data_IF_435599303705
#
_entry.id   IF_435599303705
#
_cell.length_a   1.000
_cell.length_b   1.000
_cell.length_c   1.000
_cell.angle_alpha   90.00
_cell.angle_beta   90.00
_cell.angle_gamma   90.00
#
_symmetry.space_group_name_H-M   'P 1'
#
loop_
_entity.id
_entity.type
_entity.pdbx_description
1 polymer ?
#
# COMPACT_ATOMS: atom_id res chain seq x y z
N UNK A 1 -11.61 -5.21 -3.98
CA UNK A 1 -12.98 -4.72 -4.57
C UNK A 1 -12.82 -3.40 -4.14
N UNK A 2 -13.11 -2.29 -5.20
CA UNK A 2 -13.37 -0.89 -4.63
C UNK A 2 -14.51 -0.66 -5.18
N UNK A 3 -15.49 -1.18 -5.20
CA UNK A 3 -16.70 -0.62 -4.83
C UNK A 3 -17.50 0.15 -4.44
N UNK A 4 -18.11 1.59 -4.29
CA UNK A 4 -18.74 2.00 -3.19
C UNK A 4 -20.26 1.24 -2.95
N UNK A 5 -20.09 1.12 -1.81
CA UNK A 5 -20.91 0.18 -1.09
C UNK A 5 -21.96 1.08 -0.31
N UNK A 6 -23.16 0.96 -0.21
CA UNK A 6 -23.95 1.72 1.16
C UNK A 6 -24.11 2.94 0.68
N UNK A 7 -23.94 4.23 1.74
CA UNK A 7 -24.11 5.49 1.46
C UNK A 7 -23.03 6.06 0.25
N UNK A 8 -21.91 5.56 -0.13
CA UNK A 8 -21.04 6.40 -0.93
C UNK A 8 -21.56 5.89 -1.37
N UNK A 9 -22.26 5.19 -2.90
CA UNK A 9 -23.03 4.76 -3.65
C UNK A 9 -23.95 5.44 -3.68
N UNK A 10 -24.86 6.18 -2.55
CA UNK A 10 -26.16 6.71 -2.72
C UNK A 10 -25.70 8.40 -2.53
N UNK A 11 -24.38 8.61 -2.11
CA UNK A 11 -23.85 10.05 -2.34
C UNK A 11 -23.46 10.37 -4.09
N UNK A 12 -22.73 9.14 -4.82
CA UNK A 12 -22.09 9.29 -6.02
C UNK A 12 -23.50 9.59 -7.07
N UNK A 13 -24.96 8.56 -6.94
CA UNK A 13 -25.68 8.20 -7.81
C UNK A 13 -26.36 10.22 -7.47
N UNK A 14 -26.49 10.70 -6.50
CA UNK A 14 -26.75 11.82 -6.99
C UNK A 14 -25.92 12.97 -7.04
N UNK A 15 -24.83 12.68 -7.47
CA UNK A 15 -23.79 13.81 -7.79
C UNK A 15 -23.86 13.73 -9.22
N UNK A 16 -24.02 12.15 -9.76
CA UNK A 16 -24.44 12.05 -11.51
C UNK A 16 -25.70 12.35 -11.93
N UNK A 17 -26.95 12.16 -11.15
CA UNK A 17 -27.82 12.71 -11.21
C UNK A 17 -27.86 14.46 -11.32
N UNK A 18 -27.08 14.93 -10.31
CA UNK A 18 -27.36 16.67 -10.70
C UNK A 18 -26.50 17.09 -11.73
N UNK A 19 -25.17 16.16 -12.25
CA UNK A 19 -24.36 16.73 -13.69
C UNK A 19 -25.22 16.04 -14.95
N UNK A 20 -26.14 15.63 -14.50
CA UNK A 20 -26.89 14.92 -15.75
C UNK A 20 -26.94 15.80 -17.56
N UNK A 21 -27.07 16.73 -17.07
CA UNK A 21 -27.20 18.12 -18.30
C UNK A 21 -25.85 18.02 -18.85
N UNK A 22 -24.57 17.71 -18.34
CA UNK A 22 -23.14 18.15 -18.14
C UNK A 22 -23.00 17.05 -19.96
N UNK A 23 -23.08 17.12 -21.16
CA UNK A 23 -22.81 15.72 -22.14
C UNK A 23 -21.31 15.50 -22.27
N UNK A 24 -20.32 15.78 -21.66
CA UNK A 24 -19.10 15.45 -21.47
C UNK A 24 -18.93 15.17 -19.79
N UNK A 25 -19.15 13.59 -19.55
CA UNK A 25 -18.91 13.45 -18.23
C UNK A 25 -17.56 12.48 -18.31
N UNK A 26 -15.97 12.86 -17.39
CA UNK A 26 -15.32 12.20 -17.47
C UNK A 26 -15.03 11.40 -16.02
N UNK A 27 -15.16 10.17 -15.68
CA UNK A 27 -15.12 9.67 -14.26
C UNK A 27 -13.41 8.90 -14.22
N UNK A 28 -12.52 9.25 -13.35
CA UNK A 28 -11.82 8.96 -12.81
C UNK A 28 -11.61 7.89 -11.93
N UNK A 29 -12.72 6.54 -12.38
CA UNK A 29 -12.67 5.16 -11.68
C UNK A 29 -11.40 4.85 -11.13
N UNK A 30 -10.81 4.38 -10.44
CA UNK A 30 -9.91 3.85 -10.00
C UNK A 30 -9.70 2.37 -10.83
N UNK A 31 -8.45 1.69 -11.68
CA UNK A 31 -8.68 1.00 -12.82
C UNK A 31 -8.44 -0.46 -11.76
N UNK A 32 -9.01 -1.07 -12.28
CA UNK A 32 -9.23 -2.55 -11.64
C UNK A 32 -7.71 -3.44 -12.34
N UNK A 33 -7.46 -4.28 -12.43
CA UNK A 33 -6.30 -5.17 -12.96
C UNK A 33 -6.61 -4.91 -14.58
N UNK A 34 -7.96 -5.28 -14.89
CA UNK A 34 -7.83 -5.20 -16.69
C UNK A 34 -7.72 -4.46 -17.18
N UNK A 35 -8.30 -3.32 -16.27
CA UNK A 35 -8.28 -1.67 -17.24
C UNK A 35 -7.52 -0.91 -17.28
N UNK A 36 -5.72 -1.33 -15.87
CA UNK A 36 -4.56 -0.77 -15.64
C UNK A 36 -4.08 -2.03 -16.98
N UNK A 37 -4.27 -3.33 -17.24
CA UNK A 37 -3.22 -4.07 -18.13
C UNK A 37 -3.66 -3.50 -19.54
N UNK A 38 -5.23 -2.70 -19.90
CA UNK A 38 -5.48 -2.43 -20.96
C UNK A 38 -4.84 -0.96 -21.06
N UNK A 39 -4.87 -0.19 -20.01
CA UNK A 39 -4.31 1.42 -20.07
C UNK A 39 -2.44 0.67 -20.39
N UNK A 40 -1.79 -0.03 -19.76
CA UNK A 40 -0.54 0.01 -20.29
C UNK A 40 -0.25 -0.77 -21.33
N UNK A 41 -1.05 -1.51 -22.07
CA UNK A 41 -0.95 -2.36 -23.48
C UNK A 41 -0.96 -0.49 -24.44
N UNK A 42 -2.27 0.50 -24.14
CA UNK A 42 -2.42 1.37 -24.75
C UNK A 42 -1.24 2.80 -24.56
N UNK A 43 -0.93 2.63 -23.73
CA UNK A 43 0.60 3.55 -23.30
C UNK A 43 1.97 3.29 -24.00
N UNK A 44 1.89 1.70 -23.63
CA UNK A 44 3.26 1.16 -24.38
C UNK A 44 3.12 1.01 -26.15
N UNK A 45 1.76 0.83 -26.48
CA UNK A 45 1.65 0.85 -27.97
C UNK A 45 2.18 2.76 -28.67
N UNK A 46 1.20 3.72 -27.95
CA UNK A 46 1.98 5.14 -28.32
C UNK A 46 3.07 5.65 -27.63
N UNK A 47 4.00 5.38 -27.26
CA UNK A 47 5.61 5.09 -27.11
C UNK A 47 6.22 3.98 -27.73
N UNK A 48 5.80 3.49 -28.43
CA UNK A 48 6.68 2.27 -29.48
C UNK A 48 6.90 1.62 -28.68
N UNK A 49 6.63 0.95 -27.51
CA UNK A 49 7.00 -0.35 -26.54
C UNK A 49 6.58 -1.88 -27.44
N UNK A 50 7.20 -2.38 -27.71
CA UNK A 50 7.08 -4.08 -27.49
C UNK A 50 6.78 -4.32 -26.17
N UNK A 51 5.96 -4.34 -25.57
CA UNK A 51 5.06 -5.10 -24.40
C UNK A 51 3.75 -6.36 -24.53
N UNK A 52 4.16 -7.23 -24.05
CA UNK A 52 3.23 -8.12 -24.17
C UNK A 52 2.01 -8.27 -22.98
N UNK A 53 1.29 -9.28 -22.92
CA UNK A 53 0.30 -9.14 -22.50
C UNK A 53 0.63 -9.60 -20.46
N UNK A 54 1.35 -10.69 -20.57
CA UNK A 54 1.90 -10.79 -19.90
C UNK A 54 2.62 -10.10 -18.93
N UNK A 55 3.69 -9.34 -19.34
CA UNK A 55 4.44 -8.64 -18.91
C UNK A 55 3.98 -7.11 -18.68
N UNK A 56 2.85 -6.80 -19.11
CA UNK A 56 2.15 -5.88 -19.03
C UNK A 56 0.91 -6.10 -17.43
N UNK A 57 0.57 -7.57 -17.61
CA UNK A 57 0.29 -7.81 -16.02
C UNK A 57 1.00 -7.90 -14.90
N UNK A 58 2.20 -8.33 -15.49
CA UNK A 58 3.42 -7.88 -14.35
C UNK A 58 3.78 -6.65 -13.84
N UNK A 59 3.75 -5.63 -14.83
CA UNK A 59 3.55 -4.21 -14.61
C UNK A 59 2.57 -3.68 -13.73
N UNK A 60 1.30 -4.37 -14.23
CA UNK A 60 0.80 -3.21 -13.67
C UNK A 60 0.55 -4.10 -11.93
N UNK A 61 0.56 -5.87 -11.46
CA UNK A 61 1.06 -6.12 -10.17
C UNK A 61 1.88 -5.66 -9.70
N UNK A 62 3.31 -4.99 -10.29
CA UNK A 62 4.14 -4.45 -9.23
C UNK A 62 3.93 -2.89 -9.19
N UNK A 63 3.29 -2.14 -9.72
CA UNK A 63 2.92 -0.70 -9.48
C UNK A 63 1.32 -0.71 -9.05
N UNK A 64 0.68 -1.54 -8.45
CA UNK A 64 -0.34 -1.77 -8.08
C UNK A 64 -1.99 -1.26 -8.82
N UNK A 65 -1.83 -1.35 -10.03
CA UNK A 65 -2.58 -0.65 -10.77
C UNK A 65 -2.73 0.84 -10.77
N UNK A 66 -1.36 1.79 -9.89
CA UNK A 66 -1.69 2.91 -10.47
C UNK A 66 -1.03 3.34 -11.57
N UNK A 67 -2.24 4.32 -12.51
CA UNK A 67 -2.31 4.76 -13.48
C UNK A 67 -0.81 5.64 -13.98
N UNK A 68 -0.81 6.43 -12.88
CA UNK A 68 0.39 7.73 -13.02
C UNK A 68 1.97 6.60 -13.13
N UNK A 69 2.01 5.43 -12.05
CA UNK A 69 2.97 4.86 -11.55
C UNK A 69 3.36 4.11 -13.21
N UNK A 70 2.55 3.50 -14.54
CA UNK A 70 1.95 2.70 -15.26
C UNK A 70 2.39 3.72 -16.31
N UNK A 71 2.23 5.02 -16.13
CA UNK A 71 3.11 5.95 -18.07
C UNK A 71 4.15 6.21 -16.82
N UNK A 72 4.57 6.34 -15.93
CA UNK A 72 6.21 6.31 -15.90
C UNK A 72 6.89 5.29 -16.44
N UNK A 73 6.69 4.43 -16.02
CA UNK A 73 7.43 2.97 -15.98
C UNK A 73 7.47 2.53 -17.36
N UNK A 74 6.18 2.87 -18.20
CA UNK A 74 6.29 2.42 -19.63
C UNK A 74 7.33 3.57 -20.53
N UNK A 75 7.26 4.97 -20.01
CA UNK A 75 8.40 6.22 -20.29
C UNK A 75 9.50 5.07 -20.18
N UNK A 76 9.73 4.33 -18.69
CA UNK A 76 11.67 4.28 -18.82
C UNK A 76 11.68 2.76 -19.77
N UNK A 77 10.58 2.10 -19.71
CA UNK A 77 10.94 1.24 -20.86
C UNK A 77 11.17 1.66 -22.20
N UNK A 78 10.25 2.52 -22.28
CA UNK A 78 10.38 3.12 -24.20
C UNK A 78 12.10 3.57 -23.84
N UNK A 79 12.46 4.31 -23.06
CA UNK A 79 13.90 4.86 -23.28
C UNK A 79 14.57 3.51 -23.12
N UNK A 80 15.05 2.90 -22.27
CA UNK A 80 15.56 1.64 -22.15
C UNK A 80 15.83 1.19 -23.40
N UNK A 81 14.65 0.84 -23.86
CA UNK A 81 14.45 -0.37 -25.04
C UNK A 81 14.49 0.32 -26.39
N UNK A 82 14.26 1.63 -26.56
CA UNK A 82 14.74 2.61 -27.74
C UNK A 82 13.95 2.19 -28.75
N UNK A 83 12.84 1.29 -28.60
CA UNK A 83 11.58 0.57 -29.35
C UNK A 83 12.91 -0.29 -30.57
N UNK A 84 13.99 -0.39 -30.00
CA UNK A 84 15.01 -1.49 -30.96
C UNK A 84 14.50 -2.95 -30.46
N UNK A 85 14.06 -3.47 -29.10
CA UNK A 85 14.12 -4.76 -29.12
C UNK A 85 13.01 -5.14 -28.09
N UNK A 86 11.60 -6.01 -28.11
CA UNK A 86 10.62 -5.94 -26.96
C UNK A 86 11.40 -6.04 -25.59
N UNK A 87 10.69 -5.62 -24.27
CA UNK A 87 10.19 -5.74 -22.92
C UNK A 87 10.60 -7.07 -22.77
N UNK A 88 11.52 -7.10 -21.98
CA UNK A 88 12.05 -8.58 -21.12
C UNK A 88 11.33 -8.54 -19.64
N UNK A 89 10.95 -9.69 -18.92
CA UNK A 89 10.78 -10.20 -17.50
C UNK A 89 11.88 -8.99 -16.43
N UNK A 90 13.21 -9.74 -17.07
CA UNK A 90 14.36 -8.69 -16.23
C UNK A 90 14.54 -7.20 -16.31
N UNK A 91 14.13 -6.54 -17.55
CA UNK A 91 13.78 -4.90 -17.38
C UNK A 91 12.80 -5.13 -16.20
N UNK A 92 11.51 -4.94 -16.44
CA UNK A 92 10.52 -4.72 -15.88
C UNK A 92 11.02 -5.16 -14.09
N UNK A 93 11.63 -6.38 -13.79
CA UNK A 93 12.21 -6.63 -12.26
C UNK A 93 13.29 -5.49 -12.25
N UNK A 94 13.86 -5.10 -13.04
CA UNK A 94 14.89 -4.32 -12.75
C UNK A 94 14.55 -2.35 -12.53
N UNK A 95 13.93 -2.23 -13.55
CA UNK A 95 12.97 -0.79 -13.75
C UNK A 95 12.03 -0.31 -12.57
N UNK A 96 11.32 -1.48 -12.42
CA UNK A 96 9.92 -1.39 -11.84
C UNK A 96 10.15 -2.30 -10.18
N UNK A 97 10.31 -1.21 -9.25
CA UNK A 97 10.70 -1.92 -7.72
C UNK A 97 8.91 -2.12 -7.63
N UNK A 98 8.84 -3.46 -7.09
CA UNK A 98 7.28 -3.91 -6.77
C UNK A 98 6.67 -2.85 -5.41
N UNK A 99 5.94 -2.13 -5.69
CA UNK A 99 4.86 -0.81 -5.03
C UNK A 99 4.45 -2.01 -3.87
N UNK A 100 3.73 -3.00 -3.95
CA UNK A 100 3.47 -4.11 -2.72
C UNK A 100 4.68 -4.24 -1.80
N UNK A 101 5.55 -4.61 -2.21
CA UNK A 101 7.11 -5.00 -1.59
C UNK A 101 7.19 -3.61 -0.92
N UNK A 102 7.40 -2.28 -1.29
CA UNK A 102 7.66 -1.21 -0.90
C UNK A 102 6.77 -0.25 -0.65
N UNK A 103 5.94 -1.37 0.12
CA UNK A 103 4.51 -0.44 0.32
C UNK A 103 4.62 -0.31 2.10
N UNK A 104 3.79 0.18 2.53
CA UNK A 104 4.00 0.46 4.35
C UNK A 104 3.33 -0.94 4.48
N UNK A 105 2.55 -1.82 4.24
CA UNK A 105 2.41 -3.22 4.47
C UNK A 105 3.19 -4.47 4.48
N UNK A 106 4.57 -4.09 3.39
CA UNK A 106 5.47 -4.59 3.51
C UNK A 106 6.57 -3.98 4.60
N UNK A 107 6.49 -3.16 4.90
CA UNK A 107 6.89 -2.79 6.40
C UNK A 107 6.78 -3.64 7.41
N UNK A 108 5.23 -3.47 7.78
CA UNK A 108 4.56 -4.61 8.87
C UNK A 108 4.95 -5.81 8.54
N UNK A 109 4.99 -6.63 7.79
CA UNK A 109 5.46 -7.95 7.08
C UNK A 109 6.71 -8.01 8.04
N UNK A 110 7.68 -7.44 7.05
CA UNK A 110 8.99 -7.03 7.77
C UNK A 110 9.21 -7.03 9.49
N UNK A 111 8.48 -6.16 9.88
CA UNK A 111 8.40 -6.22 11.05
C UNK A 111 8.10 -7.16 12.17
N UNK A 112 6.91 -7.63 11.77
CA UNK A 112 6.61 -9.05 12.06
C UNK A 112 7.30 -9.68 12.26
N UNK A 113 8.23 -10.31 10.78
CA UNK A 113 9.36 -11.49 11.05
C UNK A 113 10.26 -11.11 11.79
N UNK A 114 10.51 -9.62 12.39
CA UNK A 114 11.76 -8.99 12.93
C UNK A 114 12.74 -9.40 12.10
N UNK A 115 12.76 -9.36 10.60
CA UNK A 115 13.81 -9.38 9.89
C UNK A 115 14.23 -7.78 9.71
N UNK A 116 15.47 -7.41 10.49
CA UNK A 116 15.45 -5.91 10.34
C UNK A 116 16.17 -5.34 8.71
N UNK A 117 17.08 -6.71 8.42
CA UNK A 117 17.18 -6.23 6.99
C UNK A 117 16.13 -5.56 6.08
N UNK A 118 15.41 -6.70 6.08
CA UNK A 118 14.23 -5.68 5.27
C UNK A 118 13.36 -5.25 5.67
N UNK A 119 13.07 -4.88 6.75
CA UNK A 119 12.16 -3.54 7.59
C UNK A 119 13.28 -2.19 6.69
N UNK A 120 14.68 -1.99 7.13
CA UNK A 120 15.13 -1.09 6.84
C UNK A 120 15.31 -0.46 5.40
N UNK A 121 14.99 -1.76 4.34
CA UNK A 121 15.20 -1.47 2.91
C UNK A 121 14.16 -1.13 2.39
N UNK A 122 13.01 -1.39 2.81
CA UNK A 122 11.75 -1.30 2.53
C UNK A 122 11.31 -0.17 3.16
N UNK A 123 11.88 0.39 4.36
CA UNK A 123 11.60 2.35 4.95
C UNK A 123 12.50 3.08 4.14
N UNK A 124 14.01 2.38 3.78
CA UNK A 124 14.51 3.74 2.51
C UNK A 124 13.89 3.93 1.74
N UNK A 125 13.06 2.40 0.64
CA UNK A 125 12.08 2.83 0.17
C UNK A 125 11.31 3.12 -0.41
N UNK A 126 10.44 3.33 0.55
CA UNK A 126 9.54 4.63 1.41
C UNK A 126 9.86 6.08 1.35
N UNK A 127 11.10 6.06 1.93
CA UNK A 127 11.45 7.24 1.89
C UNK A 127 12.35 8.01 0.48
N UNK A 128 12.73 7.01 -0.10
CA UNK A 128 13.44 7.58 -1.71
C UNK A 128 12.02 8.02 -2.14
N UNK A 129 10.47 7.13 -2.17
CA UNK A 129 9.64 7.61 -3.09
C UNK A 129 8.63 8.71 -2.67
N UNK A 130 9.37 9.76 -1.72
CA UNK A 130 8.64 10.59 -0.75
C UNK A 130 8.01 10.54 0.04
N UNK A 131 7.55 9.64 0.59
CA UNK A 131 6.70 8.89 1.64
C UNK A 131 6.49 9.71 3.04
N UNK A 132 5.44 10.05 3.25
CA UNK A 132 5.34 10.87 4.51
C UNK A 132 5.58 10.11 5.99
N UNK A 133 6.34 10.03 5.79
CA UNK A 133 6.61 9.21 7.77
C UNK A 133 5.63 9.56 8.80
N UNK A 134 4.97 10.43 9.31
CA UNK A 134 4.44 10.76 10.30
C UNK A 134 3.15 9.72 9.73
N UNK A 135 2.62 9.82 8.40
CA UNK A 135 1.21 9.29 8.10
C UNK A 135 2.06 7.91 8.20
N UNK A 136 2.31 7.26 7.78
CA UNK A 136 2.95 5.93 7.70
C UNK A 136 3.01 5.58 8.98
N UNK A 137 3.73 6.26 10.00
CA UNK A 137 3.80 6.05 11.68
C UNK A 137 2.60 5.73 12.16
N UNK A 138 1.57 6.98 11.73
CA UNK A 138 -0.17 6.51 12.13
C UNK A 138 -0.74 5.45 11.85
N UNK A 139 -0.73 5.54 10.44
CA UNK A 139 -0.85 4.01 9.96
C UNK A 139 -0.30 2.52 10.58
N UNK A 140 0.74 2.47 10.69
CA UNK A 140 1.33 1.44 11.88
C UNK A 140 0.22 1.75 13.17
N UNK A 141 0.40 2.31 13.70
CA UNK A 141 -0.14 2.98 15.13
C UNK A 141 -1.65 2.43 15.24
N UNK A 142 -2.11 2.57 14.10
CA UNK A 142 -3.55 1.61 13.77
C UNK A 142 -3.58 0.46 13.71
N UNK A 143 -2.43 -0.39 12.79
CA UNK A 143 -2.94 -1.91 12.70
C UNK A 143 -2.46 -1.92 14.12
N UNK A 144 -1.47 -1.65 14.52
CA UNK A 144 -0.84 -2.20 15.68
C UNK A 144 -2.30 -2.15 17.24
N UNK A 145 -2.81 -1.53 17.44
CA UNK A 145 -4.09 -0.96 18.34
C UNK A 145 -5.02 -2.24 18.00
N UNK A 146 -5.12 -2.16 16.58
CA UNK A 146 -6.60 -3.04 15.60
C UNK A 146 -6.39 -4.67 16.39
N UNK A 147 -4.79 -4.60 16.15
CA UNK A 147 -4.36 -6.18 16.12
C UNK A 147 -4.21 -6.45 17.56
N UNK A 148 -3.37 -5.80 18.58
CA UNK A 148 -3.49 -5.77 20.04
C UNK A 148 -5.20 -6.21 20.71
N UNK A 149 -6.00 -5.16 20.45
CA UNK A 149 -7.12 -5.73 20.47
C UNK A 149 -8.38 -6.62 19.71
N UNK A 150 -7.47 -7.13 18.37
CA UNK A 150 -8.31 -8.48 17.94
C UNK A 150 -7.26 -9.84 18.96
N UNK A 151 -6.26 -9.76 19.63
CA UNK A 151 -5.26 -10.50 19.91
C UNK A 151 -5.79 -10.52 21.37
N UNK A 152 -6.12 -9.62 22.04
CA UNK A 152 -7.13 -9.50 23.25
C UNK A 152 -8.25 -10.13 23.35
N UNK A 153 -9.13 -10.06 22.53
CA UNK A 153 -10.43 -10.63 22.44
C UNK A 153 -10.19 -12.21 21.60
N UNK A 154 -8.68 -12.45 21.56
CA UNK A 154 -8.46 -13.66 20.93
C UNK A 154 -9.09 -14.42 19.38
N UNK A 155 -9.46 -13.49 18.39
CA UNK A 155 -9.40 -13.62 17.41
C UNK A 155 -8.58 -14.03 16.24
N UNK A 156 -9.00 -14.75 15.63
CA UNK A 156 -8.25 -16.05 14.82
C UNK A 156 -7.84 -15.68 13.44
N UNK A 157 -9.33 -15.04 12.96
CA UNK A 157 -9.09 -15.05 11.33
C UNK A 157 -10.28 -13.34 11.15
N UNK A 158 -10.10 -13.59 10.10
CA UNK A 158 -10.24 -11.76 8.98
C UNK A 158 -11.99 -11.71 9.51
N UNK A 159 -13.04 -13.04 9.30
CA UNK A 159 -14.24 -13.00 9.64
C UNK A 159 -14.52 -12.85 11.40
N UNK A 160 -13.66 -13.46 11.91
CA UNK A 160 -14.32 -12.75 13.77
C UNK A 160 -13.92 -11.21 13.63
N UNK A 161 -12.73 -10.82 13.31
CA UNK A 161 -12.06 -9.46 13.29
C UNK A 161 -13.37 -8.45 12.69
N UNK A 162 -13.39 -8.56 11.82
CA UNK A 162 -14.74 -8.13 10.86
C UNK A 162 -16.20 -8.03 11.84
N UNK A 163 -16.92 -8.91 11.88
CA UNK A 163 -17.66 -8.98 13.15
C UNK A 163 -17.65 -8.19 14.38
N UNK A 164 -16.17 -8.61 15.34
CA UNK A 164 -16.25 -7.86 16.18
C UNK A 164 -16.05 -6.60 16.24
N UNK A 165 -15.50 -5.86 15.15
CA UNK A 165 -14.89 -4.56 15.56
C UNK A 165 -16.20 -3.79 14.79
N UNK A 166 -17.52 -4.24 14.12
CA UNK A 166 -18.67 -4.06 13.38
C UNK A 166 -19.40 -3.89 14.43
N UNK A 167 -19.27 -4.59 15.32
CA UNK A 167 -20.39 -4.80 17.19
C UNK A 167 -19.78 -3.66 17.85
N UNK A 168 -18.72 -3.19 17.30
CA UNK A 168 -18.01 -2.17 17.81
C UNK A 168 -18.13 -0.86 17.69
N UNK A 169 -19.12 -0.54 16.51
CA UNK A 169 -19.19 0.88 15.90
C UNK A 169 -17.83 1.14 14.94
N UNK A 170 -16.45 0.39 15.13
CA UNK A 170 -15.54 0.70 14.42
C UNK A 170 -15.18 -0.52 12.98
N UNK A 171 -15.66 1.06 11.65
CA UNK A 171 -15.40 0.64 10.41
C UNK A 171 -14.65 -0.46 9.69
N UNK A 172 -15.21 -1.53 9.82
CA UNK A 172 -14.30 -2.95 9.51
C UNK A 172 -15.12 -3.25 8.60
N UNK A 173 -14.21 -3.56 7.23
CA UNK A 173 -14.53 -4.59 5.44
C UNK A 173 -13.46 -5.70 5.89
N UNK A 174 -13.58 -6.48 4.98
CA UNK A 174 -13.06 -7.72 4.49
C UNK A 174 -11.44 -7.59 4.31
N UNK A 175 -11.07 -6.66 3.33
CA UNK A 175 -9.82 -6.63 3.25
C UNK A 175 -9.32 -6.18 4.57
N UNK A 176 -9.48 -5.06 4.87
CA UNK A 176 -9.55 -4.19 6.29
C UNK A 176 -8.80 -5.45 7.71
N UNK A 177 -9.89 -6.51 7.72
CA UNK A 177 -9.96 -7.72 8.65
C UNK A 177 -8.70 -8.49 8.01
N UNK A 178 -8.69 -8.55 6.98
CA UNK A 178 -7.53 -9.48 6.45
C UNK A 178 -6.03 -9.05 7.11
N UNK A 179 -5.60 -7.70 6.66
CA UNK A 179 -4.40 -7.00 7.00
C UNK A 179 -4.72 -6.91 8.73
N UNK A 180 -5.22 -7.24 9.16
CA UNK A 180 -5.12 -6.77 10.63
C UNK A 180 -5.16 -8.71 11.27
N UNK A 181 -5.46 -9.43 10.80
CA UNK A 181 -5.31 -10.92 10.83
C UNK A 181 -3.89 -11.15 10.35
N UNK A 182 -3.53 -10.83 9.73
CA UNK A 182 -1.91 -10.95 9.36
C UNK A 182 -0.88 -10.23 10.40
N UNK A 183 -1.22 -9.31 10.82
CA UNK A 183 -0.46 -8.44 11.80
C UNK A 183 -1.05 -9.28 12.93
N UNK A 184 -1.89 -9.76 13.76
CA UNK A 184 -2.06 -10.79 14.16
C UNK A 184 -1.45 -12.01 14.53
N UNK A 185 -1.30 -12.38 13.61
CA UNK A 185 -0.49 -13.82 13.18
C UNK A 185 1.09 -13.43 13.15
N UNK A 186 1.43 -12.51 12.64
CA UNK A 186 2.98 -12.13 12.64
C UNK A 186 3.37 -11.37 14.29
N UNK A 187 2.61 -10.92 15.21
CA UNK A 187 3.26 -10.64 16.03
C UNK A 187 2.40 -11.01 17.47
N UNK A 188 3.26 -11.21 18.33
CA UNK A 188 2.81 -11.83 19.69
C UNK A 188 2.06 -10.36 21.32
N UNK A 189 1.61 -11.02 21.23
CA UNK A 189 0.71 -9.61 22.33
C UNK A 189 2.05 -9.10 22.70
N UNK A 190 2.36 -9.42 23.93
CA UNK A 190 3.87 -8.80 24.37
C UNK A 190 4.68 -7.59 23.36
N UNK A 191 5.05 -8.04 21.96
CA UNK A 191 5.85 -6.94 20.85
C UNK A 191 4.34 -6.24 20.60
N UNK A 192 3.71 -6.64 20.53
CA UNK A 192 2.55 -5.65 20.42
C UNK A 192 2.71 -4.28 21.54
N UNK A 193 1.98 -4.10 22.30
CA UNK A 193 2.06 -3.40 23.64
C UNK A 193 4.07 -3.08 23.60
N UNK A 194 4.96 -3.50 23.42
CA UNK A 194 5.97 -2.48 23.12
C UNK A 194 5.97 -1.78 22.01
N UNK A 195 5.57 -2.15 20.91
CA UNK A 195 5.33 -1.29 19.74
C UNK A 195 4.64 -0.28 19.69
N UNK A 196 3.59 -0.56 20.18
CA UNK A 196 2.77 1.21 20.61
C UNK A 196 3.49 2.01 21.75
N UNK A 197 4.61 1.66 22.19
CA UNK A 197 5.38 2.33 23.01
C UNK A 197 6.07 2.70 22.61
N UNK A 198 7.03 2.22 21.06
CA UNK A 198 8.00 2.72 20.24
C UNK A 198 7.66 3.50 19.61
N UNK A 199 6.05 3.57 19.08
CA UNK A 199 5.27 4.11 18.37
C UNK A 199 5.07 5.77 18.86
N UNK A 200 4.55 5.62 20.05
CA UNK A 200 4.64 6.84 20.79
C UNK A 200 6.47 8.07 20.82
N UNK A 201 7.24 7.09 20.89
CA UNK A 201 8.06 7.82 20.83
C UNK A 201 8.59 8.33 19.47
N UNK A 202 8.21 7.44 18.77
CA UNK A 202 8.11 7.80 17.00
C UNK A 202 7.41 9.21 17.02
N UNK A 203 6.38 9.11 17.39
CA UNK A 203 5.78 10.46 17.12
C UNK A 203 5.84 11.58 17.62
N UNK A 204 6.30 10.89 19.07
CA UNK A 204 6.85 12.60 19.89
C UNK A 204 8.06 12.94 18.74
N UNK A 205 9.48 12.00 18.26
CA UNK A 205 10.33 12.41 17.80
C UNK A 205 9.89 13.14 16.68
N UNK A 206 9.48 12.65 15.88
CA UNK A 206 8.61 13.04 14.67
C UNK A 206 8.17 14.79 14.55
N UNK A 207 7.65 15.07 16.10
CA UNK A 207 6.82 16.42 16.35
C UNK A 207 7.87 17.50 16.93
N UNK A 208 9.29 16.97 16.87
CA UNK A 208 10.55 17.76 17.58
C UNK A 208 10.31 19.19 16.65
N UNK A 209 11.36 19.89 17.27
CA UNK A 209 11.30 21.11 16.32
C UNK A 209 11.94 21.43 14.80
N UNK A 210 13.24 19.76 15.14
CA UNK A 210 13.64 20.11 13.59
C UNK A 210 14.04 18.25 13.84
N UNK A 211 12.94 17.28 13.59
CA UNK A 211 13.05 15.93 13.19
C UNK A 211 14.16 15.45 11.88
N UNK A 212 15.05 14.44 12.18
CA UNK A 212 15.21 13.84 10.60
C UNK A 212 13.98 12.51 11.33
N UNK A 213 13.11 12.48 10.17
CA UNK A 213 12.51 12.01 10.01
C UNK A 213 13.10 10.22 9.81
N UNK A 214 13.83 10.24 8.96
CA UNK A 214 14.53 8.55 8.69
C UNK A 214 15.32 8.62 9.63
N UNK A 215 16.20 8.81 10.53
CA UNK A 215 16.49 8.67 12.28
C UNK A 215 15.64 8.45 12.65
N UNK A 216 14.54 8.82 12.77
CA UNK A 216 13.54 8.40 13.99
C UNK A 216 12.70 7.62 13.54
N UNK A 217 12.44 7.01 12.27
CA UNK A 217 11.72 5.94 11.42
C UNK A 217 13.15 4.94 11.65
N UNK A 218 14.32 4.59 11.17
CA UNK A 218 15.16 3.86 11.46
C UNK A 218 15.67 3.14 13.27
N UNK A 219 15.21 4.39 13.73
CA UNK A 219 15.43 3.97 15.17
C UNK A 219 13.92 3.22 15.38
N UNK A 220 12.98 3.43 15.44
CA UNK A 220 11.58 2.83 15.28
C UNK A 220 11.65 1.34 14.92
N UNK A 221 12.56 1.36 13.98
CA UNK A 221 12.67 -0.12 13.49
C UNK A 221 13.78 -0.86 13.98
N UNK A 222 14.59 -0.88 14.45
CA UNK A 222 15.65 -0.87 15.06
C UNK A 222 15.13 -1.68 16.69
N UNK A 223 14.33 -0.41 17.29
CA UNK A 223 13.74 -0.81 18.66
C UNK A 223 12.28 -2.30 18.48
N UNK A 224 11.97 -2.03 17.39
CA UNK A 224 11.09 -3.57 16.83
C UNK A 224 11.21 -4.27 16.51
N UNK A 225 12.89 -4.80 16.06
CA UNK A 225 13.58 -5.70 15.78
C UNK A 225 14.26 -6.12 17.04
N UNK A 226 14.83 -5.31 17.91
CA UNK A 226 15.49 -5.79 19.13
C UNK A 226 14.93 -7.36 19.68
N UNK A 227 15.87 -8.22 20.11
CA UNK A 227 15.14 -9.53 20.64
C UNK A 227 15.31 -9.01 21.73
#
# INVERSE_FOLDING_TARGET
>A
RYELEGEDKAKTDRVRKFYAAIPKQVEFARLDGQSAARLAGVLAKEKGVALSKDLAAMLVEAVAGDASRIAIEIEKLSLLTAGMRPVTQDDITTLTPDARAASIFGLVAALGRSDRRQALETLDTLVREGEYLPLALSFLATQFRLALVAKEANLRNASQIEAHFRKLGTPMWRARAEQVAETVQAFPKDRLERAIRSIYRADKGLRDTRPDDRVVMEQFVLDLTER
#
